data_IF_001031603618
#
_entry.id   IF_001031603618
#
_cell.length_a   1.000
_cell.length_b   1.000
_cell.length_c   1.000
_cell.angle_alpha   90.00
_cell.angle_beta   90.00
_cell.angle_gamma   90.00
#
_symmetry.space_group_name_H-M   'P 1'
#
loop_
_entity.id
_entity.type
_entity.pdbx_description
1 polymer ?
#
# COMPACT_ATOMS: atom_id res chain seq x y z
N UNK A 1 -2.62 25.02 9.05
CA UNK A 1 -2.86 23.94 9.28
C UNK A 1 -3.43 23.28 7.49
N UNK A 2 -2.52 22.32 7.16
CA UNK A 2 -2.49 21.62 6.17
C UNK A 2 -2.62 20.12 5.66
N UNK A 3 -3.40 19.74 5.24
CA UNK A 3 -3.36 18.02 5.17
C UNK A 3 -2.33 17.74 3.87
N UNK A 4 -1.11 16.56 4.01
CA UNK A 4 -0.31 16.47 3.30
C UNK A 4 -0.29 14.65 3.43
N UNK A 5 0.29 14.61 2.30
CA UNK A 5 0.91 13.30 1.97
C UNK A 5 2.24 12.98 1.96
N UNK A 6 2.92 12.86 2.50
CA UNK A 6 4.57 12.21 1.24
C UNK A 6 4.56 11.10 1.34
N UNK A 7 5.24 10.13 0.63
CA UNK A 7 5.07 8.68 0.05
C UNK A 7 5.77 8.50 -1.70
N UNK A 8 5.98 6.96 -1.37
CA UNK A 8 6.03 6.85 -2.75
C UNK A 8 5.61 5.81 -2.95
N UNK A 9 5.32 5.12 -4.53
CA UNK A 9 4.37 4.61 -4.83
C UNK A 9 5.14 3.20 -5.93
N UNK A 10 4.82 2.55 -6.62
CA UNK A 10 5.16 1.63 -7.89
C UNK A 10 5.11 2.61 -8.92
N UNK A 11 4.93 3.83 -9.33
CA UNK A 11 5.06 4.75 -9.87
C UNK A 11 6.24 5.64 -9.75
N UNK A 12 6.57 5.99 -8.69
CA UNK A 12 7.69 7.02 -8.47
C UNK A 12 9.24 6.44 -7.72
N UNK A 13 8.76 4.75 -7.48
CA UNK A 13 10.06 4.01 -7.01
C UNK A 13 10.12 2.80 -7.29
N UNK A 14 11.31 2.54 -7.89
CA UNK A 14 11.44 0.88 -7.86
C UNK A 14 11.10 -0.25 -7.00
N UNK A 15 11.28 -1.12 -6.83
CA UNK A 15 10.77 -2.28 -6.24
C UNK A 15 11.97 -1.87 -5.10
N UNK A 16 13.55 -2.37 -5.21
CA UNK A 16 14.43 -2.25 -4.65
C UNK A 16 14.61 -0.86 -3.15
N UNK A 17 13.80 -0.30 -3.85
CA UNK A 17 13.71 1.29 -2.86
C UNK A 17 12.24 1.19 -2.08
N UNK A 18 11.59 0.79 -3.07
CA UNK A 18 9.87 0.51 -2.18
C UNK A 18 10.20 -0.58 -0.78
N UNK A 19 11.12 -1.59 -0.98
CA UNK A 19 11.16 -2.81 0.05
C UNK A 19 11.68 -2.10 1.25
N UNK A 20 13.07 -1.58 0.62
CA UNK A 20 13.93 -0.64 2.11
C UNK A 20 12.83 -0.04 2.70
N UNK A 21 12.14 1.16 2.26
CA UNK A 21 11.43 2.52 2.70
C UNK A 21 9.95 1.20 3.87
N UNK A 22 9.62 0.48 3.04
CA UNK A 22 8.46 -0.69 4.26
C UNK A 22 8.31 -0.75 5.21
N UNK A 23 7.24 -0.84 5.72
CA UNK A 23 7.13 -0.89 7.16
C UNK A 23 6.71 -1.92 7.99
N UNK A 24 7.14 -3.07 8.23
CA UNK A 24 6.35 -4.29 9.13
C UNK A 24 5.33 -3.83 9.96
N UNK A 25 4.86 -4.14 10.32
CA UNK A 25 3.36 -3.33 11.82
C UNK A 25 4.03 -2.83 12.28
N UNK A 26 4.72 -3.76 13.36
CA UNK A 26 5.39 -2.92 14.76
C UNK A 26 6.01 -1.88 14.89
N UNK A 27 7.00 -1.75 13.60
CA UNK A 27 7.60 -0.58 13.24
C UNK A 27 7.10 0.58 12.53
N UNK A 28 5.66 0.41 11.94
CA UNK A 28 4.68 1.28 11.71
C UNK A 28 4.19 2.47 12.92
N UNK A 29 4.06 1.11 13.64
CA UNK A 29 3.06 1.61 15.11
C UNK A 29 4.45 2.80 15.27
N UNK A 30 5.48 2.22 15.41
CA UNK A 30 6.46 3.12 16.55
C UNK A 30 6.82 4.31 16.09
N UNK A 31 6.88 4.21 14.48
CA UNK A 31 7.12 5.63 13.42
C UNK A 31 6.39 6.76 14.00
N UNK A 32 4.79 6.18 13.56
CA UNK A 32 3.62 6.94 13.74
C UNK A 32 3.65 7.85 14.97
N UNK A 33 4.19 6.96 16.24
CA UNK A 33 4.17 7.65 17.39
C UNK A 33 5.25 8.44 17.70
N UNK A 34 6.27 8.46 17.02
CA UNK A 34 8.00 9.15 17.04
C UNK A 34 6.88 10.61 15.70
N UNK A 35 6.28 10.22 14.83
CA UNK A 35 6.44 11.41 14.27
C UNK A 35 5.08 12.40 14.97
N UNK A 36 4.60 12.16 15.87
CA UNK A 36 3.77 12.91 16.63
C UNK A 36 4.31 13.36 17.80
N UNK A 37 5.26 12.45 18.81
CA UNK A 37 6.36 13.36 19.83
C UNK A 37 7.31 13.80 19.41
N UNK A 38 7.97 14.12 18.53
CA UNK A 38 8.92 14.92 17.99
C UNK A 38 7.91 16.41 17.04
N UNK A 39 6.83 16.42 17.35
CA UNK A 39 6.04 17.41 16.89
C UNK A 39 5.79 18.10 15.77
N UNK A 40 6.68 16.72 14.74
CA UNK A 40 6.30 16.91 13.01
C UNK A 40 4.83 16.96 12.59
N UNK A 41 4.17 16.12 13.20
CA UNK A 41 2.91 15.89 12.31
C UNK A 41 1.98 16.41 13.77
N UNK A 42 0.63 17.13 13.85
CA UNK A 42 -0.42 17.42 14.44
C UNK A 42 -1.37 15.87 14.36
N UNK A 43 -1.59 15.28 13.34
CA UNK A 43 -2.06 13.89 13.08
C UNK A 43 -1.25 13.30 11.87
N UNK A 44 -1.27 11.93 11.80
CA UNK A 44 -0.56 11.00 10.81
C UNK A 44 -1.45 9.92 10.62
N UNK A 45 -1.44 9.16 9.62
CA UNK A 45 -1.66 7.72 9.22
C UNK A 45 -0.48 7.60 8.47
N UNK A 46 -0.14 6.15 8.98
CA UNK A 46 1.02 5.72 7.61
C UNK A 46 0.32 4.55 6.79
N UNK A 47 0.53 4.04 5.57
CA UNK A 47 0.31 3.13 5.04
C UNK A 47 1.27 2.77 4.28
N UNK A 48 1.78 1.59 4.28
CA UNK A 48 2.74 0.30 4.25
C UNK A 48 2.04 -0.32 3.37
N UNK A 49 2.38 -1.28 2.27
CA UNK A 49 1.96 -2.19 1.35
C UNK A 49 3.09 -2.52 0.18
N UNK A 50 3.06 -3.29 -0.57
CA UNK A 50 4.38 -4.14 -0.94
C UNK A 50 3.99 -2.57 -2.36
N UNK A 51 3.05 -2.21 -2.88
CA UNK A 51 3.18 -0.76 -3.99
C UNK A 51 3.02 -0.03 -3.29
N UNK A 52 3.15 0.66 -1.78
CA UNK A 52 3.57 2.00 -1.56
C UNK A 52 3.59 2.15 -0.32
N UNK A 53 4.37 3.35 0.09
CA UNK A 53 4.55 3.57 1.65
C UNK A 53 4.42 5.49 1.82
N UNK A 54 3.31 5.28 2.45
CA UNK A 54 2.93 6.60 2.23
C UNK A 54 2.13 7.20 3.59
N UNK A 55 2.54 8.34 4.07
CA UNK A 55 2.48 9.13 5.08
C UNK A 55 1.37 10.29 5.03
N UNK A 56 -0.17 10.07 5.23
CA UNK A 56 -0.96 10.88 5.56
C UNK A 56 -0.54 11.89 7.08
N UNK A 57 -0.73 12.87 6.81
CA UNK A 57 -0.24 13.97 8.23
C UNK A 57 -1.49 15.23 7.65
N UNK A 58 -1.48 15.98 9.19
CA UNK A 58 -1.86 17.13 9.33
C UNK A 58 -0.89 18.04 9.89
N UNK A 59 -0.17 18.92 9.29
CA UNK A 59 1.14 19.56 9.40
C UNK A 59 0.67 21.50 9.61
N UNK A 60 1.68 22.00 9.88
CA UNK A 60 1.41 22.97 10.24
C UNK A 60 1.66 24.22 9.13
N UNK A 61 3.13 24.01 8.50
CA UNK A 61 3.45 24.24 6.86
C UNK A 61 3.94 23.47 6.12
N UNK A 62 4.26 23.56 4.93
CA UNK A 62 5.19 22.81 4.38
C UNK A 62 6.53 22.50 4.67
N UNK A 63 7.18 23.36 5.24
CA UNK A 63 8.70 23.10 6.23
C UNK A 63 8.74 21.35 6.57
N UNK A 64 7.06 21.05 7.19
CA UNK A 64 7.17 19.73 7.44
C UNK A 64 7.47 18.41 6.88
N UNK A 65 7.66 18.47 5.37
CA UNK A 65 7.88 17.78 4.37
C UNK A 65 9.16 17.02 4.78
N UNK A 66 10.35 17.99 5.03
CA UNK A 66 11.87 17.87 5.01
C UNK A 66 11.81 17.18 6.52
N UNK A 67 11.35 17.29 7.46
CA UNK A 67 11.12 16.63 8.84
C UNK A 67 10.56 15.48 8.70
N UNK A 68 9.19 14.55 7.71
CA UNK A 68 9.12 13.77 7.80
C UNK A 68 9.63 12.81 7.13
N UNK A 69 10.63 13.97 5.83
CA UNK A 69 11.30 12.89 4.90
C UNK A 69 12.77 12.45 6.01
N UNK A 70 13.37 13.50 6.90
CA UNK A 70 14.62 12.97 7.51
C UNK A 70 13.56 11.63 8.95
N UNK A 71 12.71 11.93 8.95
CA UNK A 71 12.66 10.85 10.05
C UNK A 71 12.26 9.39 9.59
N UNK A 72 11.77 9.35 8.41
CA UNK A 72 11.35 8.23 7.57
C UNK A 72 12.69 7.93 6.84
N UNK A 73 14.15 8.64 6.77
CA UNK A 73 15.01 8.00 6.59
C UNK A 73 15.85 7.54 7.20
N UNK A 74 15.91 8.02 8.78
CA UNK A 74 16.55 7.71 9.59
C UNK A 74 16.10 6.49 10.38
N UNK A 75 14.51 6.33 10.39
CA UNK A 75 13.75 4.85 10.77
C UNK A 75 14.13 3.82 9.96
N UNK A 76 14.65 4.39 8.90
CA UNK A 76 14.48 3.44 7.62
C UNK A 76 15.74 2.94 7.37
N UNK A 77 16.58 3.52 7.68
CA UNK A 77 18.45 3.55 7.56
C UNK A 77 18.55 3.98 6.03
N UNK A 78 17.93 4.53 5.38
CA UNK A 78 18.11 4.87 3.64
C UNK A 78 18.48 6.54 3.48
N UNK A 79 19.10 6.47 2.22
CA UNK A 79 20.28 7.40 2.29
C UNK A 79 18.88 8.74 1.82
N UNK A 80 19.02 9.68 2.99
CA UNK A 80 18.12 10.93 2.44
C UNK A 80 17.97 11.64 1.74
N UNK A 81 18.67 12.19 0.43
CA UNK A 81 19.13 12.28 -0.99
C UNK A 81 18.09 11.13 -1.88
N UNK A 82 18.51 10.17 -1.86
CA UNK A 82 17.66 9.23 -2.65
C UNK A 82 16.10 9.12 -2.35
N UNK A 83 16.20 9.12 -0.82
CA UNK A 83 14.46 9.07 -0.59
C UNK A 83 13.90 10.48 -1.47
N UNK A 84 14.05 11.36 -1.09
CA UNK A 84 13.62 12.54 -1.69
C UNK A 84 13.10 12.75 -3.05
N UNK A 85 14.53 12.11 -3.64
CA UNK A 85 13.99 12.15 -5.49
C UNK A 85 12.73 11.07 -5.67
N UNK A 86 12.41 10.00 -4.97
CA UNK A 86 11.54 9.12 -5.30
C UNK A 86 10.26 9.62 -4.54
N UNK A 87 9.86 10.54 -3.34
CA UNK A 87 9.38 10.75 -2.52
C UNK A 87 8.04 12.26 -3.32
N UNK A 88 6.61 11.76 -3.28
CA UNK A 88 5.80 12.73 -4.22
C UNK A 88 6.06 13.39 -2.52
N UNK A 89 5.17 14.74 -2.54
CA UNK A 89 4.26 15.36 -1.67
C UNK A 89 3.17 16.26 -1.99
N UNK A 90 2.11 16.06 -1.82
CA UNK A 90 0.64 16.67 -2.17
C UNK A 90 -0.20 17.13 -0.90
N UNK A 91 -0.37 18.30 -1.10
CA UNK A 91 -0.88 19.37 -0.29
C UNK A 91 -2.55 19.00 -0.55
N UNK A 92 -3.57 19.49 0.66
CA UNK A 92 -4.80 20.07 0.64
C UNK A 92 -5.79 18.71 -0.02
N UNK A 93 -5.73 19.85 -1.50
CA UNK A 93 -7.02 19.03 -2.05
C UNK A 93 -6.55 18.30 -3.28
N UNK A 94 -5.14 17.97 -3.41
CA UNK A 94 -4.54 16.63 -3.70
C UNK A 94 -4.38 15.77 -2.88
N UNK A 95 -3.95 15.84 -1.62
CA UNK A 95 -3.53 15.00 -0.59
C UNK A 95 -4.81 14.20 -0.28
N UNK A 96 -6.24 14.61 -0.60
CA UNK A 96 -7.28 14.15 -0.36
C UNK A 96 -7.79 13.99 -2.03
N UNK A 97 -7.68 13.94 -3.02
CA UNK A 97 -7.88 13.30 -4.26
C UNK A 97 -7.07 12.15 -4.36
N UNK A 98 -5.57 12.06 -3.75
CA UNK A 98 -4.93 10.89 -4.30
C UNK A 98 -5.64 9.81 -3.07
N UNK A 99 -6.02 9.99 -1.59
CA UNK A 99 -6.17 9.52 -0.91
C UNK A 99 -7.37 8.67 -1.32
N UNK A 100 -8.18 9.29 -2.16
CA UNK A 100 -9.83 8.60 -2.82
C UNK A 100 -9.37 8.04 -4.38
N UNK A 101 -8.44 7.82 -4.85
CA UNK A 101 -7.78 7.53 -5.91
C UNK A 101 -7.16 6.27 -5.26
N UNK A 102 -6.45 5.89 -4.40
CA UNK A 102 -5.88 5.18 -3.87
C UNK A 102 -6.77 4.00 -2.97
N UNK A 103 -7.88 4.56 -2.42
CA UNK A 103 -8.71 3.70 -1.31
C UNK A 103 -9.58 3.27 -2.53
N UNK A 104 -10.22 4.08 -3.70
CA UNK A 104 -10.57 3.31 -5.44
C UNK A 104 -10.42 2.38 -5.62
N UNK A 105 -8.86 1.90 -5.40
CA UNK A 105 -7.94 1.12 -6.52
C UNK A 105 -7.58 1.59 -7.70
N UNK A 106 -8.10 3.14 -8.14
CA UNK A 106 -7.66 3.78 -9.46
C UNK A 106 -6.24 3.66 -9.28
N UNK A 107 -5.54 3.67 -8.43
CA UNK A 107 -4.01 4.07 -8.47
C UNK A 107 -3.43 2.62 -7.96
N UNK A 108 -3.39 1.85 -8.02
CA UNK A 108 -2.98 0.49 -7.79
C UNK A 108 -2.54 -0.17 -9.38
N UNK A 109 -0.96 -0.81 -8.70
CA UNK A 109 -0.58 -1.75 -9.90
C UNK A 109 -1.86 -2.23 -10.47
N UNK A 110 -2.43 -3.17 -9.97
CA UNK A 110 -3.91 -3.46 -10.37
C UNK A 110 -4.98 -2.74 -10.43
N UNK A 111 -5.49 -2.12 -11.05
CA UNK A 111 -7.16 -0.91 -11.09
C UNK A 111 -8.04 -1.98 -10.83
N UNK A 112 -8.48 -2.02 -9.53
CA UNK A 112 -9.40 -2.38 -9.22
C UNK A 112 -8.97 -3.39 -8.38
N UNK A 113 -8.19 -3.67 -7.97
CA UNK A 113 -7.82 -4.61 -7.05
C UNK A 113 -8.22 -4.79 -5.64
N UNK A 114 -8.77 -5.71 -5.07
CA UNK A 114 -9.81 -5.54 -4.09
C UNK A 114 -8.85 -5.20 -2.46
N UNK A 115 -7.77 -5.34 -2.20
CA UNK A 115 -7.01 -5.42 -1.14
C UNK A 115 -6.64 -4.30 -0.52
N UNK A 116 -6.32 -3.40 -1.44
CA UNK A 116 -6.33 -1.83 -1.13
C UNK A 116 -7.31 -1.46 -0.21
N UNK A 117 -8.19 -1.32 -0.42
CA UNK A 117 -9.40 -0.78 0.37
C UNK A 117 -8.90 -1.27 1.90
N UNK A 118 -9.23 -2.77 1.90
CA UNK A 118 -8.55 -3.14 3.50
C UNK A 118 -7.33 -2.81 3.89
N UNK A 119 -6.27 -2.72 2.91
CA UNK A 119 -4.79 -1.84 3.75
C UNK A 119 -5.02 -0.63 4.33
N UNK A 120 -5.79 0.31 3.48
CA UNK A 120 -6.11 1.53 3.96
C UNK A 120 -6.92 1.36 5.71
N UNK A 121 -8.21 0.70 5.62
CA UNK A 121 -9.02 0.73 6.58
C UNK A 121 -7.66 -0.18 7.69
N UNK A 122 -7.21 -0.79 7.40
CA UNK A 122 -5.57 -1.61 8.67
C UNK A 122 -4.90 -0.51 9.19
N UNK A 123 -4.61 0.23 7.98
CA UNK A 123 -3.44 1.61 8.35
C UNK A 123 -3.79 2.69 9.00
N UNK A 124 -5.32 3.10 9.05
CA UNK A 124 -6.01 4.09 9.86
C UNK A 124 -6.18 3.52 11.01
N UNK A 125 -6.85 2.33 11.30
CA UNK A 125 -7.15 1.53 12.50
C UNK A 125 -5.92 1.17 13.35
N UNK A 126 -4.85 1.33 13.22
CA UNK A 126 -3.38 1.05 13.59
C UNK A 126 -3.33 2.87 14.32
N UNK A 127 -3.33 3.52 13.01
CA UNK A 127 -3.01 5.38 13.75
C UNK A 127 -3.84 5.62 14.99
N UNK A 128 -5.28 4.83 14.65
CA UNK A 128 -6.21 5.44 15.53
C UNK A 128 -5.83 4.37 17.05
N UNK A 129 -5.90 3.82 17.29
CA UNK A 129 -4.91 2.66 18.61
C UNK A 129 -3.77 3.72 19.46
N UNK A 130 -3.08 3.79 18.41
CA UNK A 130 -1.94 4.65 18.27
C UNK A 130 -2.54 6.46 18.55
N UNK A 131 -3.00 6.56 18.77
CA UNK A 131 -3.85 7.83 19.01
C UNK A 131 -3.10 8.55 18.40
N UNK A 132 -2.53 8.43 17.14
CA UNK A 132 -1.99 9.35 15.92
C UNK A 132 -2.82 10.13 15.19
N UNK A 133 -4.27 9.17 14.88
CA UNK A 133 -5.42 10.16 13.93
C UNK A 133 -6.44 11.08 14.77
N UNK A 134 -6.43 12.18 14.56
CA UNK A 134 -7.52 13.13 15.14
C UNK A 134 -8.90 13.40 14.30
N UNK A 135 -9.35 14.75 14.39
CA UNK A 135 -10.52 15.02 14.08
C UNK A 135 -10.52 14.86 12.13
N UNK A 136 -9.35 15.53 12.09
CA UNK A 136 -8.77 16.03 10.47
C UNK A 136 -8.81 14.58 10.01
N UNK A 137 -8.15 13.80 9.82
CA UNK A 137 -7.62 12.54 9.72
C UNK A 137 -8.81 11.41 10.06
N UNK A 138 -9.12 11.36 10.75
CA UNK A 138 -10.52 10.70 11.16
C UNK A 138 -11.43 10.88 10.09
N UNK A 139 -12.44 12.04 9.78
CA UNK A 139 -13.18 12.45 9.10
C UNK A 139 -12.54 11.92 7.13
N UNK A 140 -11.44 12.02 6.80
CA UNK A 140 -11.10 12.07 5.75
C UNK A 140 -11.06 10.67 5.20
N UNK A 141 -10.30 9.95 6.58
CA UNK A 141 -10.30 8.54 6.35
C UNK A 141 -11.81 7.59 5.80
N UNK A 142 -12.48 7.86 7.18
CA UNK A 142 -13.65 7.87 7.19
C UNK A 142 -14.21 8.17 5.27
N UNK A 143 -14.33 9.01 5.26
CA UNK A 143 -15.26 9.37 3.82
C UNK A 143 -13.91 8.27 2.59
N UNK A 144 -12.97 8.61 2.84
CA UNK A 144 -12.32 7.81 2.18
C UNK A 144 -12.47 6.37 1.90
N UNK A 145 -12.87 5.50 3.07
CA UNK A 145 -13.39 3.95 2.98
C UNK A 145 -14.80 4.27 2.37
N UNK A 146 -15.71 4.84 2.46
CA UNK A 146 -17.34 5.19 2.14
C UNK A 146 -16.87 5.23 0.62
N UNK A 147 -16.23 6.08 0.29
CA UNK A 147 -16.13 6.78 -1.51
C UNK A 147 -15.80 5.36 -2.14
N UNK A 148 -14.38 4.50 -1.69
CA UNK A 148 -13.88 3.11 -2.06
C UNK A 148 -14.93 2.53 -2.47
N UNK A 149 -15.91 2.01 -0.76
CA UNK A 149 -16.91 1.02 -1.03
C UNK A 149 -17.64 1.40 -2.27
N UNK A 150 -17.99 3.10 -2.44
CA UNK A 150 -19.21 3.27 -3.03
C UNK A 150 -19.03 3.29 -4.56
N UNK A 151 -17.53 3.39 -5.00
CA UNK A 151 -16.67 2.86 -6.68
C UNK A 151 -16.94 2.01 -6.57
N UNK A 152 -16.68 1.04 -6.17
CA UNK A 152 -16.74 -0.65 -6.25
C UNK A 152 -17.94 -1.41 -6.35
N UNK A 153 -18.90 -0.51 -5.74
CA UNK A 153 -20.14 -1.27 -6.01
C UNK A 153 -21.23 -0.47 -7.09
N UNK A 154 -20.77 0.60 -7.47
CA UNK A 154 -21.64 1.29 -8.41
C UNK A 154 -20.61 1.35 -9.78
N UNK A 155 -19.77 0.96 -9.54
CA UNK A 155 -19.28 0.90 -10.98
C UNK A 155 -18.77 -0.69 -11.27
N UNK A 156 -18.21 -0.77 -12.84
CA UNK A 156 -17.53 -2.00 -12.75
C UNK A 156 -16.07 -2.25 -12.57
N UNK A 157 -15.17 -1.71 -11.86
CA UNK A 157 -14.42 -1.44 -11.36
C UNK A 157 -13.62 -2.83 -10.24
N UNK A 158 -15.05 -2.98 -9.47
CA UNK A 158 -15.05 -4.40 -8.74
C UNK A 158 -15.42 -5.82 -9.46
N UNK A 159 -15.98 -5.46 -10.65
CA UNK A 159 -16.05 -6.87 -11.35
C UNK A 159 -14.56 -7.15 -12.08
N UNK A 160 -13.95 -6.87 -12.46
CA UNK A 160 -12.88 -7.43 -12.57
C UNK A 160 -11.93 -7.88 -11.78
N UNK A 161 -12.23 -8.91 -11.28
CA UNK A 161 -11.29 -9.70 -10.47
C UNK A 161 -10.33 -9.67 -10.44
N UNK A 162 -9.47 -9.06 -10.76
CA UNK A 162 -8.32 -8.70 -11.21
C UNK A 162 -7.36 -8.23 -9.57
N UNK A 163 -7.22 -9.58 -9.35
CA UNK A 163 -6.09 -9.73 -8.29
C UNK A 163 -4.25 -10.09 -8.98
N UNK A 164 -3.48 -9.31 -8.37
CA UNK A 164 -2.19 -9.75 -8.55
C UNK A 164 -1.73 -11.16 -9.11
N UNK A 165 -2.32 -12.07 -8.11
CA UNK A 165 -2.32 -13.82 -8.12
C UNK A 165 -3.07 -14.00 -9.67
N UNK A 166 -4.19 -13.31 -9.82
CA UNK A 166 -4.87 -13.42 -11.05
C UNK A 166 -4.08 -13.29 -12.42
N UNK A 167 -3.76 -12.54 -12.22
CA UNK A 167 -2.82 -11.22 -13.39
C UNK A 167 -1.61 -12.33 -13.54
N UNK A 168 -0.81 -12.47 -12.77
CA UNK A 168 0.10 -13.25 -12.88
C UNK A 168 -0.09 -14.81 -13.63
N UNK A 169 -1.11 -15.52 -13.18
CA UNK A 169 -1.42 -16.79 -13.99
C UNK A 169 -1.74 -16.27 -15.20
N UNK A 170 -2.86 -15.36 -15.21
CA UNK A 170 -3.10 -15.33 -17.11
C UNK A 170 -1.74 -14.51 -17.72
N UNK A 171 -1.07 -13.89 -17.55
CA UNK A 171 0.38 -13.89 -18.21
C UNK A 171 1.33 -14.89 -18.09
N UNK A 172 1.14 -16.15 -17.57
CA UNK A 172 1.57 -17.40 -17.94
C UNK A 172 1.07 -18.59 -18.50
N UNK A 173 -0.20 -18.35 -18.42
CA UNK A 173 -0.89 -18.96 -19.79
C UNK A 173 -0.88 -18.06 -21.14
N UNK A 174 -0.43 -16.16 -20.94
CA UNK A 174 -0.42 -15.67 -22.25
C UNK A 174 0.65 -16.23 -23.18
N UNK A 175 2.06 -16.47 -22.11
CA UNK A 175 3.06 -17.01 -22.27
C UNK A 175 3.77 -18.32 -22.93
N UNK A 176 2.94 -19.48 -21.57
CA UNK A 176 2.97 -21.07 -22.03
C UNK A 176 1.94 -21.31 -22.81
N UNK A 177 0.78 -20.75 -23.26
CA UNK A 177 -0.34 -21.65 -23.44
C UNK A 177 -0.96 -22.25 -22.48
N UNK A 178 -1.94 -23.56 -22.81
CA UNK A 178 -1.92 -23.64 -21.82
C UNK A 178 -1.64 -24.24 -20.51
N UNK A 179 -2.26 -24.10 -19.14
CA UNK A 179 -1.39 -24.62 -17.97
C UNK A 179 -1.92 -26.11 -17.81
N UNK A 180 -2.80 -26.51 -18.41
CA UNK A 180 -2.94 -27.81 -18.07
C UNK A 180 -2.09 -29.10 -18.30
N UNK A 181 -1.72 -29.76 -17.44
CA UNK A 181 -0.64 -30.35 -17.12
C UNK A 181 0.33 -29.95 -16.65
N UNK A 182 0.84 -28.87 -16.92
CA UNK A 182 1.75 -27.82 -16.51
C UNK A 182 2.56 -28.62 -14.69
N UNK A 183 4.35 -28.52 -14.51
CA UNK A 183 4.34 -28.24 -13.24
C UNK A 183 4.46 -26.68 -13.00
N UNK A 184 4.53 -26.50 -11.09
CA UNK A 184 4.50 -25.07 -10.91
C UNK A 184 5.35 -25.30 -9.58
N UNK A 185 6.18 -24.55 -9.29
CA UNK A 185 6.94 -23.66 -8.51
C UNK A 185 6.44 -22.52 -7.65
N UNK A 186 5.70 -22.65 -6.57
CA UNK A 186 5.37 -21.23 -5.78
C UNK A 186 6.84 -21.02 -4.85
N UNK A 187 7.13 -20.12 -4.81
CA UNK A 187 8.12 -19.57 -4.15
C UNK A 187 7.64 -18.86 -2.59
N UNK A 188 8.03 -18.77 -1.35
CA UNK A 188 6.53 -18.49 -0.27
C UNK A 188 5.52 -19.21 -0.18
N UNK A 189 5.07 -19.02 1.28
CA UNK A 189 3.76 -19.81 1.63
C UNK A 189 3.08 -19.02 2.11
N UNK A 190 2.91 -17.59 1.99
CA UNK A 190 2.18 -16.54 2.17
C UNK A 190 0.28 -16.45 1.17
N UNK A 191 -0.24 -15.33 1.79
CA UNK A 191 -1.65 -15.19 1.39
C UNK A 191 -1.68 -15.36 0.60
N UNK A 192 -0.88 -14.24 -0.58
CA UNK A 192 -0.64 -14.29 -1.57
C UNK A 192 0.00 -15.44 -2.38
N UNK A 193 0.50 -16.38 -2.67
CA UNK A 193 0.73 -17.70 -3.01
C UNK A 193 -0.49 -18.48 -3.08
N UNK A 194 -1.29 -18.75 -1.77
CA UNK A 194 -2.58 -19.45 -2.03
C UNK A 194 -3.45 -18.85 -2.61
N UNK A 195 -3.66 -17.88 -3.12
CA UNK A 195 -4.30 -17.40 -4.11
C UNK A 195 -3.70 -17.63 -5.67
N UNK A 196 -2.63 -17.86 -5.79
CA UNK A 196 -1.77 -17.80 -6.99
C UNK A 196 -2.12 -19.57 -6.78
N UNK A 197 -1.90 -20.35 -6.20
CA UNK A 197 -1.77 -21.99 -6.20
C UNK A 197 -3.36 -22.22 -6.64
N UNK A 198 -4.43 -21.43 -5.83
CA UNK A 198 -5.87 -21.54 -6.43
C UNK A 198 -5.79 -21.69 -7.48
N UNK A 199 -5.23 -20.63 -8.09
CA UNK A 199 -5.56 -20.11 -9.84
C UNK A 199 -5.27 -20.93 -10.46
N UNK A 200 -3.75 -21.54 -9.97
CA UNK A 200 -3.09 -22.81 -11.12
C UNK A 200 -4.14 -23.71 -11.67
N UNK A 201 -4.40 -24.12 -9.92
CA UNK A 201 -5.47 -25.54 -10.34
C UNK A 201 -6.37 -25.96 -10.88
N UNK A 202 -7.12 -24.17 -10.50
CA UNK A 202 -8.56 -23.68 -11.54
C UNK A 202 -8.00 -24.01 -13.35
N UNK A 203 -6.51 -23.98 -13.45
CA UNK A 203 -6.29 -23.86 -14.96
C UNK A 203 -5.37 -25.34 -15.24
N UNK A 204 -5.61 -26.34 -14.48
CA UNK A 204 -4.95 -27.68 -14.34
C UNK A 204 -3.95 -27.94 -14.47
N UNK A 205 -3.14 -27.09 -13.44
CA UNK A 205 -1.78 -27.21 -13.15
C UNK A 205 -2.04 -28.94 -12.05
N UNK A 206 -1.03 -29.63 -12.50
CA UNK A 206 -1.25 -31.04 -12.01
C UNK A 206 -0.04 -30.65 -10.78
N UNK A 207 0.86 -30.32 -10.90
CA UNK A 207 1.63 -30.82 -9.73
C UNK A 207 2.32 -29.05 -9.84
N UNK A 208 2.19 -29.23 -7.91
CA UNK A 208 2.48 -28.14 -7.74
C UNK A 208 3.27 -28.08 -6.15
N UNK A 209 4.60 -27.69 -6.19
CA UNK A 209 5.27 -27.46 -5.24
C UNK A 209 5.62 -26.17 -4.57
N UNK A 210 5.74 -26.04 -3.40
CA UNK A 210 6.07 -25.08 -2.24
C UNK A 210 7.22 -24.82 -1.55
N UNK A 211 7.79 -24.25 -2.06
CA UNK A 211 9.30 -24.00 -0.94
C UNK A 211 9.38 -22.40 -0.36
N UNK A 212 9.19 -22.61 0.75
CA UNK A 212 9.33 -21.69 1.92
C UNK A 212 10.57 -21.40 2.95
N UNK A 213 10.98 -20.39 3.15
CA UNK A 213 12.05 -20.19 4.16
C UNK A 213 12.27 -20.93 5.54
N UNK A 214 10.92 -20.67 5.74
CA UNK A 214 10.20 -21.36 7.05
C UNK A 214 9.55 -22.19 7.02
N UNK A 215 9.56 -23.20 7.71
CA UNK A 215 8.56 -24.59 7.68
C UNK A 215 7.51 -24.62 7.98
#
# INVERSE_FOLDING_TARGET
>A
MLVAVAGMSHRSAPVEVRERVAFPPCAGRSFLRRLKDDGVVAEAVLLSTCNRTEVYAVVEDEGARERVLDLLAEDRGVDRASLGRDTYWLTDEEAVHHLYRVASSLDSMVVGEGQILGQVREAYRAATEEQCAGQILNRLFHTSLRVGKQVRTETGIGDSSLSVPRVAVKLAEEVFGSLAGRRALVLGAGDMSELVVKHLKDRGVVDLLIANRTP
#
